data_IF_080072615993
#
_entry.id   IF_080072615993
#
_cell.length_a   1.000
_cell.length_b   1.000
_cell.length_c   1.000
_cell.angle_alpha   90.00
_cell.angle_beta   90.00
_cell.angle_gamma   90.00
#
_symmetry.space_group_name_H-M   'P 1'
#
loop_
_entity.id
_entity.type
_entity.pdbx_description
1 polymer ?
#
# COMPACT_ATOMS: atom_id res chain seq x y z
N UNK A 1 -28.34 -6.60 4.64
CA UNK A 1 -28.05 -5.33 4.35
C UNK A 1 -26.71 -4.34 4.31
N UNK A 2 -26.06 -4.32 3.37
CA UNK A 2 -25.09 -3.36 3.19
C UNK A 2 -25.39 -1.71 2.65
N UNK A 3 -24.80 -1.19 3.48
CA UNK A 3 -25.09 0.36 2.78
C UNK A 3 -23.33 0.62 2.35
N UNK A 4 -22.92 0.97 1.11
CA UNK A 4 -21.99 1.68 0.57
C UNK A 4 -22.12 3.35 0.86
N UNK A 5 -21.38 3.48 1.47
CA UNK A 5 -21.56 5.68 1.52
C UNK A 5 -19.98 5.93 0.85
N UNK A 6 -20.33 6.39 -0.43
CA UNK A 6 -19.63 7.10 -1.46
C UNK A 6 -19.42 7.90 -0.80
N UNK A 7 -17.79 8.35 -0.91
CA UNK A 7 -17.04 9.48 -0.92
C UNK A 7 -17.76 10.41 -1.06
N UNK A 8 -17.31 12.00 -0.29
CA UNK A 8 -17.15 13.18 -0.87
C UNK A 8 -15.97 13.73 -0.35
N UNK A 9 -15.13 14.14 -1.42
CA UNK A 9 -14.51 15.03 -1.71
C UNK A 9 -14.38 16.54 -0.98
N UNK A 10 -14.02 17.02 -0.18
CA UNK A 10 -14.40 18.78 0.45
C UNK A 10 -12.74 19.58 -0.70
N UNK A 11 -13.42 20.53 -1.62
CA UNK A 11 -12.60 21.11 -2.14
C UNK A 11 -12.26 22.44 -1.08
N UNK A 12 -10.61 22.58 -1.28
CA UNK A 12 -9.36 23.41 -0.74
C UNK A 12 -10.07 24.87 -1.18
N UNK A 13 -10.47 25.98 -0.89
CA UNK A 13 -10.32 27.29 -2.18
C UNK A 13 -9.25 28.05 -1.70
N UNK A 14 -8.26 28.32 -2.06
CA UNK A 14 -6.91 29.95 -1.74
C UNK A 14 -5.96 29.36 -2.55
N UNK A 15 -5.80 29.22 -3.88
CA UNK A 15 -4.57 29.79 -4.98
C UNK A 15 -4.94 30.60 -6.40
N UNK A 16 -4.14 31.63 -5.56
CA UNK A 16 -4.97 33.04 -6.59
C UNK A 16 -3.79 32.59 -7.91
N UNK A 17 -4.09 32.84 -9.32
CA UNK A 17 -3.13 31.94 -10.17
C UNK A 17 -2.45 33.46 -11.13
N UNK A 18 -1.35 34.07 -10.61
CA UNK A 18 -0.40 35.37 -11.15
C UNK A 18 1.08 35.32 -10.41
N UNK A 19 1.48 34.65 -10.79
CA UNK A 19 3.29 34.67 -11.26
C UNK A 19 4.11 33.74 -12.25
N UNK A 20 4.20 34.44 -13.10
CA UNK A 20 5.38 34.09 -14.41
C UNK A 20 6.33 33.42 -13.72
N UNK A 21 6.82 32.65 -14.03
CA UNK A 21 8.01 31.85 -14.54
C UNK A 21 9.16 31.68 -14.76
N UNK A 22 10.26 32.76 -14.71
CA UNK A 22 11.84 33.08 -15.52
C UNK A 22 12.11 32.28 -15.82
N UNK A 23 12.79 32.48 -16.63
CA UNK A 23 13.62 31.21 -17.85
C UNK A 23 14.54 30.40 -16.28
N UNK A 24 14.89 29.07 -16.42
CA UNK A 24 16.01 28.70 -15.67
C UNK A 24 17.51 28.28 -16.41
N UNK A 25 18.49 28.64 -15.49
CA UNK A 25 19.60 28.60 -16.16
C UNK A 25 19.95 26.90 -16.28
N UNK A 26 20.98 26.73 -16.96
CA UNK A 26 21.28 25.59 -17.35
C UNK A 26 22.48 24.91 -15.84
N UNK A 27 21.72 23.68 -15.06
CA UNK A 27 22.73 23.31 -14.28
C UNK A 27 23.06 22.13 -14.99
N UNK A 28 24.55 21.77 -14.94
CA UNK A 28 25.13 20.61 -15.06
C UNK A 28 24.13 19.25 -14.66
N UNK A 29 23.58 18.20 -15.30
CA UNK A 29 23.03 17.24 -14.23
C UNK A 29 24.16 16.19 -14.38
N UNK A 30 24.51 15.95 -12.91
CA UNK A 30 25.58 14.57 -12.51
C UNK A 30 24.79 13.72 -12.87
N UNK A 31 25.26 12.70 -13.63
CA UNK A 31 24.32 11.23 -14.26
C UNK A 31 24.80 10.61 -12.57
N UNK A 32 23.54 10.41 -12.22
CA UNK A 32 23.55 9.35 -10.90
C UNK A 32 24.02 7.73 -11.13
N UNK A 33 24.56 7.07 -10.83
CA UNK A 33 25.28 6.04 -11.03
C UNK A 33 24.21 4.81 -11.41
N UNK A 34 23.92 4.76 -12.51
CA UNK A 34 22.50 3.24 -13.29
C UNK A 34 22.86 1.93 -11.92
N UNK A 35 21.39 2.64 -11.31
CA UNK A 35 20.70 1.03 -10.69
C UNK A 35 20.59 0.19 -11.41
N UNK A 36 20.84 -0.75 -10.62
CA UNK A 36 20.81 -2.54 -11.36
C UNK A 36 19.72 -2.97 -12.35
N UNK A 37 18.77 -1.84 -12.01
CA UNK A 37 17.02 -2.16 -13.07
C UNK A 37 16.84 -0.71 -13.83
N UNK A 38 18.05 -0.46 -14.26
CA UNK A 38 17.72 1.14 -15.56
C UNK A 38 17.09 0.21 -16.54
N UNK A 39 17.41 -1.13 -16.41
CA UNK A 39 16.68 -1.96 -18.04
C UNK A 39 15.29 -1.88 -18.42
N UNK A 40 15.15 -2.07 -16.91
CA UNK A 40 13.39 -2.63 -16.30
C UNK A 40 12.72 -1.41 -16.71
N UNK A 41 13.24 -0.48 -16.06
CA UNK A 41 12.92 1.13 -16.25
C UNK A 41 12.88 1.64 -17.53
N UNK A 42 13.86 1.28 -18.19
CA UNK A 42 13.53 2.39 -19.34
C UNK A 42 12.79 1.14 -20.41
N UNK A 43 12.28 0.10 -20.11
CA UNK A 43 11.80 -0.63 -20.66
C UNK A 43 10.47 -0.24 -21.82
N UNK A 44 10.03 0.39 -22.34
CA UNK A 44 8.64 0.65 -23.20
C UNK A 44 8.29 -0.35 -24.27
N UNK A 45 7.34 -1.44 -24.03
CA UNK A 45 7.10 -1.97 -24.72
C UNK A 45 6.17 -1.56 -26.11
N UNK A 46 5.39 -0.59 -25.53
CA UNK A 46 4.54 0.06 -26.59
C UNK A 46 5.77 0.66 -28.00
N UNK A 47 6.65 1.04 -27.33
CA UNK A 47 7.59 1.68 -28.64
C UNK A 47 8.22 0.92 -29.07
N UNK A 48 8.18 -0.68 -28.28
CA UNK A 48 9.10 -1.52 -29.25
C UNK A 48 8.65 -2.41 -29.75
N UNK A 49 7.55 -3.10 -29.64
CA UNK A 49 6.90 -3.83 -30.22
C UNK A 49 6.15 -3.59 -30.87
N UNK A 50 5.04 -2.21 -31.10
CA UNK A 50 4.27 -2.24 -31.47
C UNK A 50 2.43 -2.34 -30.95
N UNK A 51 2.29 -3.36 -30.09
CA UNK A 51 1.80 -3.94 -29.59
C UNK A 51 1.14 -3.06 -28.14
N UNK A 52 0.29 -2.16 -27.82
CA UNK A 52 -0.04 -1.75 -26.75
C UNK A 52 -0.47 -3.11 -25.67
N UNK A 53 0.12 -2.71 -24.59
CA UNK A 53 0.69 -3.37 -23.69
C UNK A 53 -0.76 -3.47 -22.81
N UNK A 54 -2.09 -3.72 -23.40
CA UNK A 54 -3.57 -3.94 -22.40
C UNK A 54 -3.42 -5.49 -22.40
N UNK A 55 -3.52 -5.78 -21.51
CA UNK A 55 -3.56 -7.45 -20.86
C UNK A 55 -4.94 -7.49 -21.83
N UNK A 56 -6.06 -7.00 -21.61
CA UNK A 56 -7.51 -6.59 -21.75
C UNK A 56 -7.99 -6.12 -23.09
N UNK A 57 -8.02 -6.42 -24.31
CA UNK A 57 -8.25 -5.44 -25.61
C UNK A 57 -9.73 -5.52 -25.76
N UNK A 58 -10.72 -6.26 -24.82
CA UNK A 58 -11.75 -5.66 -24.86
C UNK A 58 -12.58 -6.44 -23.22
N UNK A 59 -13.88 -6.12 -23.31
CA UNK A 59 -14.94 -7.06 -22.11
C UNK A 59 -14.42 -9.08 -22.67
N UNK A 60 -14.42 -9.41 -23.72
CA UNK A 60 -14.94 -10.55 -24.00
C UNK A 60 -13.63 -11.64 -23.96
N UNK A 61 -12.28 -10.58 -24.20
CA UNK A 61 -11.27 -11.22 -24.36
C UNK A 61 -10.11 -11.32 -22.83
N UNK A 62 -11.16 -10.62 -22.07
CA UNK A 62 -10.10 -10.89 -20.30
C UNK A 62 -10.31 -12.77 -19.54
N UNK A 63 -11.47 -12.83 -20.05
CA UNK A 63 -11.51 -14.21 -19.35
C UNK A 63 -10.27 -15.60 -19.28
N UNK A 64 -10.18 -15.77 -21.17
CA UNK A 64 -9.12 -16.59 -21.04
C UNK A 64 -7.76 -16.23 -20.29
N UNK A 65 -7.63 -14.73 -20.60
CA UNK A 65 -6.51 -14.24 -20.18
C UNK A 65 -6.34 -14.36 -18.51
N UNK A 66 -7.81 -14.25 -17.57
CA UNK A 66 -7.73 -14.16 -16.25
C UNK A 66 -7.48 -15.32 -15.76
N UNK A 67 -8.18 -16.88 -16.69
CA UNK A 67 -8.24 -18.06 -16.42
C UNK A 67 -6.43 -18.58 -16.05
N UNK A 68 -5.85 -18.40 -17.43
CA UNK A 68 -4.56 -18.86 -17.38
C UNK A 68 -3.19 -17.74 -16.29
N UNK A 69 -3.52 -16.69 -16.24
CA UNK A 69 -2.58 -15.93 -15.02
C UNK A 69 -3.08 -16.58 -13.79
N UNK A 70 -4.94 -16.52 -13.14
CA UNK A 70 -5.18 -17.51 -12.25
C UNK A 70 -4.66 -19.00 -12.06
N UNK A 71 -3.78 -19.56 -13.23
CA UNK A 71 -3.13 -21.21 -13.01
C UNK A 71 -1.86 -20.64 -13.32
N UNK A 72 -1.34 -19.50 -13.43
CA UNK A 72 0.30 -19.75 -13.64
C UNK A 72 0.93 -19.50 -11.78
N UNK A 73 1.71 -20.35 -11.86
CA UNK A 73 2.13 -20.60 -10.43
C UNK A 73 2.84 -19.49 -9.47
N UNK A 74 3.49 -18.51 -10.05
CA UNK A 74 3.84 -17.14 -9.74
C UNK A 74 3.08 -16.08 -9.08
N UNK A 75 1.83 -16.67 -10.24
CA UNK A 75 0.15 -15.83 -9.68
C UNK A 75 -0.28 -15.97 -8.35
N UNK A 76 -0.21 -15.98 -7.47
CA UNK A 76 -0.89 -16.27 -5.85
C UNK A 76 -1.59 -15.08 -5.94
N UNK A 77 -3.33 -15.49 -5.14
CA UNK A 77 -3.98 -14.56 -4.50
C UNK A 77 -3.47 -13.79 -3.19
N UNK A 78 -3.52 -12.46 -3.06
CA UNK A 78 -2.60 -11.81 -1.91
C UNK A 78 -3.14 -12.12 -0.72
N UNK A 79 -4.43 -12.82 -0.31
CA UNK A 79 -4.57 -13.84 0.99
C UNK A 79 -3.86 -15.01 0.98
N UNK A 80 -3.44 -15.45 -0.07
CA UNK A 80 -2.46 -16.56 0.05
C UNK A 80 -0.89 -16.25 0.04
N UNK A 81 -0.83 -15.16 -0.03
CA UNK A 81 1.13 -14.63 0.22
C UNK A 81 0.97 -14.48 1.58
N UNK A 82 1.12 -15.87 1.87
CA UNK A 82 1.53 -16.06 3.46
C UNK A 82 2.70 -15.35 3.65
N UNK A 83 2.87 -15.21 5.03
CA UNK A 83 4.65 -14.82 5.62
C UNK A 83 5.70 -15.61 5.58
N UNK A 84 5.58 -16.90 4.91
CA UNK A 84 6.40 -18.02 4.52
C UNK A 84 7.83 -17.65 3.50
N UNK A 85 8.73 -18.36 3.59
CA UNK A 85 10.11 -18.06 3.11
C UNK A 85 10.24 -18.44 1.95
N UNK A 86 9.03 -17.80 1.31
CA UNK A 86 9.31 -18.19 -0.29
C UNK A 86 9.70 -16.71 -0.91
N UNK A 87 10.33 -16.73 -2.12
CA UNK A 87 9.86 -14.83 -2.38
C UNK A 87 9.20 -14.00 -2.40
N UNK A 88 8.08 -14.35 -2.38
CA UNK A 88 6.77 -14.21 -2.62
C UNK A 88 6.33 -12.99 -1.72
N UNK A 89 7.35 -13.76 -0.09
CA UNK A 89 6.31 -13.22 0.94
C UNK A 89 7.85 -11.73 1.31
N UNK A 90 8.35 -11.62 0.72
CA UNK A 90 10.04 -11.28 1.04
C UNK A 90 9.81 -9.93 1.84
N UNK A 91 8.86 -9.13 1.89
CA UNK A 91 8.50 -7.63 2.63
C UNK A 91 7.59 -7.54 3.02
N UNK A 92 6.84 -8.52 4.17
CA UNK A 92 5.93 -8.23 4.56
C UNK A 92 5.44 -9.37 6.18
N UNK A 93 6.82 -8.54 6.70
CA UNK A 93 7.31 -9.01 8.01
C UNK A 93 6.08 -8.04 9.09
N UNK A 94 5.49 -8.82 9.55
CA UNK A 94 4.46 -8.46 10.88
C UNK A 94 5.51 -8.44 11.77
N UNK A 95 5.44 -7.29 12.59
CA UNK A 95 6.64 -6.43 13.71
C UNK A 95 5.37 -6.03 15.07
N UNK A 96 5.26 -6.65 16.16
CA UNK A 96 5.07 -5.67 17.19
C UNK A 96 5.83 -4.44 17.61
N UNK A 97 4.54 -3.56 17.35
CA UNK A 97 4.95 -2.11 17.91
C UNK A 97 3.91 -1.00 18.73
N UNK A 98 4.71 -0.58 19.52
CA UNK A 98 4.02 0.51 20.47
C UNK A 98 3.35 1.48 19.87
N UNK A 99 2.05 1.85 19.55
CA UNK A 99 1.04 3.00 19.42
C UNK A 99 0.71 3.56 20.52
N UNK A 100 0.81 5.11 20.81
CA UNK A 100 -0.13 6.03 21.22
C UNK A 100 -1.08 6.25 20.55
N UNK A 101 -2.66 5.70 21.78
CA UNK A 101 -3.68 5.65 21.00
C UNK A 101 -4.55 7.01 21.62
N UNK A 102 -5.08 7.68 20.50
CA UNK A 102 -5.96 9.58 20.99
C UNK A 102 -7.49 8.42 21.17
N UNK A 103 -7.73 8.94 22.76
CA UNK A 103 -8.93 8.28 23.02
C UNK A 103 -9.96 9.22 22.36
N UNK A 104 -10.02 9.96 22.52
CA UNK A 104 -10.91 11.23 21.86
C UNK A 104 -11.30 11.24 20.14
N UNK A 105 -9.78 11.20 19.57
CA UNK A 105 -10.45 10.66 17.58
C UNK A 105 -10.42 9.09 17.69
N UNK A 106 -10.41 8.52 18.75
CA UNK A 106 -10.60 6.88 18.06
C UNK A 106 -9.49 6.49 17.12
N UNK A 107 -8.39 7.32 17.27
CA UNK A 107 -7.10 6.98 16.10
C UNK A 107 -5.94 6.56 16.53
N UNK A 108 -4.77 6.21 15.85
CA UNK A 108 -3.44 5.74 16.15
C UNK A 108 -3.30 7.30 16.41
N UNK A 109 -1.93 8.42 17.08
CA UNK A 109 -1.23 9.29 17.20
C UNK A 109 0.11 9.03 16.54
N UNK A 110 0.51 7.97 16.87
CA UNK A 110 2.10 7.83 17.16
C UNK A 110 2.63 6.47 17.20
N UNK A 111 3.85 5.74 16.80
CA UNK A 111 4.01 4.30 17.25
C UNK A 111 5.16 4.53 17.28
N UNK A 112 6.00 3.77 17.69
CA UNK A 112 7.49 3.48 17.79
C UNK A 112 7.93 1.78 16.75
N UNK A 113 8.53 2.23 15.83
CA UNK A 113 9.38 1.08 15.25
C UNK A 113 11.24 1.08 15.14
N UNK A 114 11.76 0.71 15.68
CA UNK A 114 13.12 0.29 15.60
C UNK A 114 13.90 1.27 16.28
N UNK A 115 13.02 1.57 17.48
CA UNK A 115 13.72 2.64 18.46
C UNK A 115 13.08 3.94 17.86
N UNK A 116 13.13 4.22 16.96
CA UNK A 116 12.08 5.50 16.74
C UNK A 116 10.56 5.54 16.68
N UNK A 117 10.54 6.96 17.29
CA UNK A 117 8.80 7.15 17.40
C UNK A 117 8.49 7.94 16.32
N UNK A 118 7.33 7.59 15.17
CA UNK A 118 6.77 8.04 14.33
C UNK A 118 5.20 8.56 14.69
N UNK A 119 5.28 10.16 14.63
CA UNK A 119 4.04 11.11 14.81
C UNK A 119 3.19 10.46 13.48
N UNK A 120 2.03 10.08 14.10
CA UNK A 120 0.64 10.08 12.73
C UNK A 120 0.42 11.36 12.23
N UNK A 121 0.86 11.53 10.84
CA UNK A 121 0.31 12.74 10.70
C UNK A 121 -0.99 13.50 10.25
N UNK A 122 -1.70 11.83 9.41
CA UNK A 122 -2.78 11.57 8.97
C UNK A 122 -3.38 9.92 9.01
N UNK A 123 -4.73 9.72 9.45
CA UNK A 123 -5.09 9.02 9.22
C UNK A 123 -5.64 8.77 7.83
N UNK A 124 -5.62 7.91 6.91
CA UNK A 124 -5.99 7.48 5.58
C UNK A 124 -7.30 6.50 5.33
N UNK A 125 -7.29 5.72 6.07
CA UNK A 125 -7.94 4.22 6.13
C UNK A 125 -8.31 3.52 7.14
N UNK A 126 -9.32 3.07 7.43
CA UNK A 126 -9.52 1.59 8.99
C UNK A 126 -10.81 1.28 7.93
N UNK A 127 -10.41 -0.09 8.58
CA UNK A 127 -10.77 -0.98 8.17
C UNK A 127 -10.56 -2.59 9.09
N UNK A 128 -11.25 -3.85 8.69
CA UNK A 128 -11.66 -4.55 9.98
C UNK A 128 -10.89 -5.88 8.79
N UNK A 129 -10.26 -6.65 9.88
CA UNK A 129 -9.77 -8.12 9.11
C UNK A 129 -10.28 -9.34 10.35
N UNK A 130 -11.49 -9.76 10.02
CA UNK A 130 -11.86 -11.40 10.44
C UNK A 130 -11.74 -12.50 9.39
N UNK A 131 -11.08 -13.47 9.96
CA UNK A 131 -10.47 -14.89 9.27
C UNK A 131 -10.58 -15.98 10.35
N UNK A 132 -10.96 -16.73 10.01
CA UNK A 132 -11.49 -17.88 10.29
C UNK A 132 -12.03 -18.20 11.76
N UNK A 133 -13.19 -17.18 11.66
CA UNK A 133 -13.87 -17.15 12.91
C UNK A 133 -14.75 -18.04 13.98
N UNK A 134 -14.87 -19.47 13.25
CA UNK A 134 -15.37 -20.96 13.32
C UNK A 134 -14.04 -21.53 14.03
N UNK A 135 -12.51 -21.16 13.89
CA UNK A 135 -11.34 -21.62 14.58
C UNK A 135 -11.30 -21.20 15.80
N UNK A 136 -11.40 -21.60 16.76
CA UNK A 136 -10.57 -20.90 17.84
C UNK A 136 -9.55 -20.75 17.95
N UNK A 137 -8.52 -21.79 17.58
CA UNK A 137 -7.05 -22.28 16.98
C UNK A 137 -6.74 -20.86 15.80
N UNK A 138 -7.43 -21.08 14.82
CA UNK A 138 -6.88 -20.22 13.61
C UNK A 138 -7.48 -18.67 13.52
N UNK A 139 -8.06 -18.33 14.30
CA UNK A 139 -9.21 -17.27 14.16
C UNK A 139 -8.48 -16.00 14.36
N UNK A 140 -8.16 -15.11 13.57
CA UNK A 140 -7.77 -13.92 13.28
C UNK A 140 -8.98 -12.76 13.37
N UNK A 141 -8.81 -11.48 14.17
CA UNK A 141 -9.60 -10.69 14.44
C UNK A 141 -9.05 -9.53 14.76
N UNK A 142 -8.54 -8.30 13.72
CA UNK A 142 -8.33 -7.03 13.81
C UNK A 142 -8.58 -6.23 13.02
N UNK A 143 -8.47 -5.07 13.97
CA UNK A 143 -8.78 -3.79 13.43
C UNK A 143 -7.70 -2.61 12.63
N UNK A 144 -7.77 -2.70 11.34
CA UNK A 144 -6.51 -1.91 10.54
C UNK A 144 -6.55 -0.59 10.42
N UNK A 145 -5.26 0.08 10.47
CA UNK A 145 -5.27 1.35 10.46
C UNK A 145 -4.34 1.66 8.71
N UNK A 146 -4.66 2.21 7.66
CA UNK A 146 -3.27 2.99 7.34
C UNK A 146 -3.40 4.51 7.61
N UNK A 147 -2.10 4.53 7.86
CA UNK A 147 -1.56 6.30 8.60
C UNK A 147 -0.41 6.75 7.33
N UNK A 148 -0.41 7.63 7.55
CA UNK A 148 0.67 8.53 7.17
C UNK A 148 1.40 9.11 8.31
N UNK A 149 2.89 8.87 8.00
CA UNK A 149 3.69 9.23 9.06
C UNK A 149 4.89 9.85 8.60
N UNK A 150 5.80 10.40 8.64
CA UNK A 150 7.27 11.06 8.64
C UNK A 150 7.52 9.30 7.79
N UNK A 151 7.92 9.45 6.87
CA UNK A 151 8.73 8.69 5.63
C UNK A 151 7.64 7.46 5.33
N UNK A 152 6.09 7.89 4.87
CA UNK A 152 5.44 7.44 4.17
C UNK A 152 4.32 6.64 4.68
N UNK A 153 3.48 5.74 3.90
CA UNK A 153 2.40 4.98 4.25
C UNK A 153 2.76 3.79 5.18
N UNK A 154 2.27 3.51 6.34
CA UNK A 154 2.53 2.12 7.19
C UNK A 154 0.80 1.80 7.54
N UNK A 155 0.53 0.37 7.54
CA UNK A 155 -0.41 -0.13 7.82
C UNK A 155 -0.29 -0.64 8.92
N UNK A 156 -1.05 -0.27 10.54
CA UNK A 156 -1.08 -0.64 11.61
C UNK A 156 -2.10 -1.76 11.99
N UNK A 157 -2.20 -2.82 12.75
CA UNK A 157 -3.48 -3.43 13.18
C UNK A 157 -3.42 -4.02 14.40
N UNK A 158 -4.55 -3.30 15.43
CA UNK A 158 -4.58 -3.82 17.09
C UNK A 158 -5.43 -5.51 16.52
N UNK A 159 -4.40 -6.30 16.86
CA UNK A 159 -5.21 -7.43 17.35
C UNK A 159 -5.87 -7.49 18.89
N UNK A 160 -7.26 -7.83 18.39
CA UNK A 160 -8.20 -8.07 19.37
C UNK A 160 -8.29 -9.19 20.07
N UNK A 161 -7.64 -10.68 19.46
CA UNK A 161 -7.44 -11.76 20.67
C UNK A 161 -6.30 -11.29 21.34
N UNK A 162 -4.63 -10.94 20.75
CA UNK A 162 -3.54 -10.68 21.58
C UNK A 162 -3.58 -9.49 22.30
N UNK A 163 -4.70 -9.06 22.39
CA UNK A 163 -4.33 -7.19 22.99
C UNK A 163 -2.91 -6.72 22.57
N UNK A 164 -2.60 -6.71 21.23
CA UNK A 164 -1.16 -6.06 20.82
C UNK A 164 -1.18 -5.38 18.86
N UNK A 165 -0.55 -4.56 19.03
CA UNK A 165 -0.59 -3.97 17.86
C UNK A 165 1.03 -4.10 17.11
N UNK A 166 0.30 -4.44 15.70
CA UNK A 166 1.38 -4.58 14.84
C UNK A 166 1.43 -3.60 13.93
N UNK A 167 2.55 -3.95 12.97
CA UNK A 167 3.13 -3.15 11.80
C UNK A 167 3.01 -4.21 11.10
N UNK A 168 2.04 -4.35 10.06
CA UNK A 168 1.41 -5.10 9.08
C UNK A 168 1.86 -5.18 7.73
N UNK A 169 2.28 -3.35 7.35
CA UNK A 169 3.05 -2.94 5.69
C UNK A 169 3.62 -1.75 5.76
N UNK A 170 4.56 -1.96 5.08
CA UNK A 170 4.48 -0.30 4.51
C UNK A 170 4.52 -0.52 2.97
N UNK A 171 4.12 0.78 2.77
CA UNK A 171 3.21 0.96 1.17
C UNK A 171 4.55 1.63 0.12
N UNK A 172 5.21 1.92 0.40
CA UNK A 172 6.30 2.68 -0.22
C UNK A 172 5.53 3.74 -1.48
#
# INVERSE_FOLDING_TARGET
MYTEHTFDILNVPGVDPLRTPSTPGSFPQKRAPMGRNSAIKAFDPANKTGIPLDLFSGRDTRRPVIVELLRSPWIVRGSQVASGSSGHGGKRREEEVEVSWDGTRRTPESFRMHGKRYSVDALVQTWALERAWWDPRARLSRRCFRVLARGGLYDLAYDRITDRWLLVGIVD
#
